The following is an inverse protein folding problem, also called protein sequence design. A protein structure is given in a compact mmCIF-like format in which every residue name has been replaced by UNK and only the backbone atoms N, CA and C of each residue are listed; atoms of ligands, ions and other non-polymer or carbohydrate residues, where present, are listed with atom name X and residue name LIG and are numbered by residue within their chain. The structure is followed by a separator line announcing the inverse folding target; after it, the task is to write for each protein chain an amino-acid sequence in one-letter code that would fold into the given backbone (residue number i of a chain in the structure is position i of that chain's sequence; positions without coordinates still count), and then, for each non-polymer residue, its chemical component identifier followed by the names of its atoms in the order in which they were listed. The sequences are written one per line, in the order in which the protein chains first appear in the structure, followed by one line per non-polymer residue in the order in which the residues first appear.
data_IF_342328460806
#
_entry.id   IF_342328460806
#
_cell.length_a   1.000
_cell.length_b   1.000
_cell.length_c   1.000
_cell.angle_alpha   90.00
_cell.angle_beta   90.00
_cell.angle_gamma   90.00
#
_symmetry.space_group_name_H-M   'P 1'
#
loop_
_entity.id
_entity.type
_entity.pdbx_description
1 polymer ?
#
# COMPACT_ATOMS: atom_id res chain seq x y z
N UNK A 1 27.74 -31.57 -21.49
CA UNK A 1 26.64 -32.14 -22.30
C UNK A 1 25.12 -31.23 -21.81
N UNK A 2 24.43 -29.67 -21.85
CA UNK A 2 23.23 -29.42 -21.85
C UNK A 2 22.12 -30.33 -22.42
N UNK A 3 21.18 -30.52 -21.35
CA UNK A 3 20.22 -31.57 -22.04
C UNK A 3 18.99 -29.95 -22.82
N UNK A 4 18.83 -30.57 -23.84
CA UNK A 4 18.12 -29.69 -24.50
C UNK A 4 16.43 -29.90 -24.33
N UNK A 5 15.80 -29.30 -23.55
CA UNK A 5 14.27 -29.76 -22.82
C UNK A 5 13.81 -28.96 -24.21
N UNK A 6 13.40 -29.80 -25.51
CA UNK A 6 12.55 -29.80 -26.38
C UNK A 6 11.26 -29.24 -25.67
N UNK A 7 11.04 -28.49 -25.32
CA UNK A 7 9.52 -28.08 -25.22
C UNK A 7 8.64 -27.49 -26.79
N UNK A 8 8.40 -28.28 -27.72
CA UNK A 8 7.21 -28.17 -29.08
C UNK A 8 5.82 -28.78 -28.47
N UNK A 9 5.27 -28.57 -27.69
CA UNK A 9 3.69 -28.97 -27.79
C UNK A 9 2.76 -28.09 -28.13
N UNK A 10 2.50 -28.34 -30.04
CA UNK A 10 1.46 -27.49 -30.28
C UNK A 10 0.14 -27.82 -29.61
N UNK A 11 -0.38 -27.22 -28.33
CA UNK A 11 -1.34 -27.80 -27.57
C UNK A 11 -2.74 -27.32 -28.12
N UNK A 12 -2.97 -28.47 -28.47
CA UNK A 12 -4.55 -28.50 -28.95
C UNK A 12 -5.44 -27.95 -28.42
N UNK A 13 -5.29 -27.91 -26.79
CA UNK A 13 -6.21 -28.03 -26.08
C UNK A 13 -6.09 -26.39 -25.49
N UNK A 14 -4.93 -25.68 -25.90
CA UNK A 14 -4.85 -24.22 -25.37
C UNK A 14 -6.15 -23.34 -25.71
N UNK A 15 -6.83 -23.46 -26.38
CA UNK A 15 -8.08 -22.46 -26.53
C UNK A 15 -9.11 -23.01 -25.31
N UNK A 16 -9.06 -24.18 -25.35
CA UNK A 16 -10.36 -24.94 -23.94
C UNK A 16 -9.67 -24.24 -22.84
N UNK A 17 -8.70 -24.65 -22.57
CA UNK A 17 -7.78 -24.16 -21.30
C UNK A 17 -7.86 -22.94 -21.21
N UNK A 18 -7.57 -21.67 -22.34
CA UNK A 18 -7.82 -20.31 -21.92
C UNK A 18 -9.62 -19.70 -21.89
N UNK A 19 -10.54 -20.76 -22.26
CA UNK A 19 -11.66 -20.44 -22.72
C UNK A 19 -12.18 -20.69 -20.95
N UNK A 20 -11.80 -22.05 -20.53
CA UNK A 20 -12.03 -22.72 -18.73
C UNK A 20 -11.18 -21.24 -17.64
N UNK A 21 -10.38 -21.03 -18.23
CA UNK A 21 -9.42 -20.09 -17.28
C UNK A 21 -10.06 -18.95 -17.54
N UNK A 22 -10.90 -18.42 -17.85
CA UNK A 22 -11.28 -16.92 -18.27
C UNK A 22 -12.49 -17.25 -17.66
N UNK A 23 -13.45 -18.22 -17.82
CA UNK A 23 -14.35 -18.43 -17.12
C UNK A 23 -14.68 -18.58 -15.32
N UNK A 24 -13.50 -19.30 -14.93
CA UNK A 24 -13.40 -19.78 -13.40
C UNK A 24 -12.67 -18.57 -12.94
N UNK A 25 -11.32 -18.14 -13.61
CA UNK A 25 -10.49 -17.35 -12.90
C UNK A 25 -10.19 -15.94 -13.07
N UNK A 26 -11.27 -15.43 -14.25
CA UNK A 26 -11.29 -14.43 -15.00
C UNK A 26 -9.96 -13.63 -15.92
N UNK A 27 -9.74 -13.10 -16.52
CA UNK A 27 -8.21 -12.35 -16.78
C UNK A 27 -7.67 -11.62 -16.16
N UNK A 28 -6.50 -11.59 -16.75
CA UNK A 28 -5.47 -10.67 -15.68
C UNK A 28 -4.84 -9.97 -16.68
N UNK A 29 -4.81 -8.52 -17.26
CA UNK A 29 -5.07 -7.58 -17.95
C UNK A 29 -5.17 -8.17 -19.35
N UNK A 30 -4.95 -7.52 -20.36
CA UNK A 30 -5.06 -7.32 -21.57
C UNK A 30 -4.33 -8.63 -22.16
N UNK A 31 -3.31 -9.60 -21.94
CA UNK A 31 -2.57 -10.31 -22.59
C UNK A 31 -2.58 -11.60 -21.82
N UNK A 32 -3.65 -11.90 -20.98
CA UNK A 32 -3.18 -12.88 -19.89
C UNK A 32 -4.58 -13.51 -19.13
N UNK A 33 -4.36 -14.98 -18.86
CA UNK A 33 -5.14 -15.91 -18.36
C UNK A 33 -4.71 -16.61 -17.32
N UNK A 34 -5.66 -16.48 -16.03
CA UNK A 34 -5.67 -17.38 -15.07
C UNK A 34 -5.84 -19.31 -15.28
N UNK A 35 -5.40 -20.31 -15.21
CA UNK A 35 -5.52 -21.08 -15.93
C UNK A 35 -5.94 -22.43 -14.64
N UNK A 36 -5.08 -21.83 -13.06
CA UNK A 36 -5.38 -22.47 -11.93
C UNK A 36 -4.97 -21.75 -11.15
N UNK A 37 -5.07 -22.23 -9.62
CA UNK A 37 -4.84 -21.02 -8.43
C UNK A 37 -3.53 -20.62 -8.69
N UNK A 38 -2.42 -21.30 -9.00
CA UNK A 38 -0.78 -21.40 -9.06
C UNK A 38 -0.55 -20.86 -10.59
N UNK A 39 -0.93 -20.72 -11.20
CA UNK A 39 -0.53 -20.76 -13.26
C UNK A 39 -1.34 -19.62 -14.05
N UNK A 40 -0.63 -19.04 -14.69
CA UNK A 40 -0.94 -18.23 -15.66
C UNK A 40 -0.41 -18.00 -16.99
N UNK A 41 -1.03 -17.77 -17.72
CA UNK A 41 -0.63 -18.12 -19.67
C UNK A 41 -0.90 -16.62 -20.20
N UNK A 42 0.22 -16.55 -20.38
CA UNK A 42 0.52 -14.70 -21.24
C UNK A 42 0.77 -14.88 -22.92
N UNK A 43 -0.10 -14.13 -23.44
CA UNK A 43 -0.06 -14.14 -24.80
C UNK A 43 -0.91 -13.26 -25.56
N UNK A 44 -0.58 -12.66 -26.77
CA UNK A 44 0.41 -13.05 -27.98
C UNK A 44 1.93 -12.58 -27.15
N UNK A 45 3.09 -13.32 -27.17
CA UNK A 45 4.40 -12.86 -25.93
C UNK A 45 5.18 -13.04 -27.75
N UNK A 46 6.10 -12.36 -27.68
CA UNK A 46 7.24 -12.49 -28.19
C UNK A 46 8.61 -13.94 -27.57
N UNK A 47 9.27 -14.15 -28.71
CA UNK A 47 10.08 -15.08 -27.86
C UNK A 47 11.34 -14.53 -27.33
N UNK A 48 11.45 -13.62 -27.55
CA UNK A 48 12.85 -12.72 -26.62
C UNK A 48 12.11 -12.73 -25.32
N UNK A 49 10.90 -12.45 -24.43
CA UNK A 49 10.04 -12.57 -24.08
C UNK A 49 10.85 -13.61 -22.88
N UNK A 50 10.46 -15.25 -23.23
CA UNK A 50 10.72 -16.19 -22.53
C UNK A 50 12.61 -16.38 -22.53
N UNK A 51 13.35 -15.82 -23.43
CA UNK A 51 14.60 -15.93 -23.67
C UNK A 51 14.79 -15.16 -22.31
N UNK A 52 14.61 -13.79 -22.05
CA UNK A 52 15.00 -12.93 -21.28
C UNK A 52 14.44 -13.12 -19.96
N UNK A 53 13.05 -14.34 -19.56
CA UNK A 53 12.77 -14.14 -18.19
C UNK A 53 13.58 -15.69 -17.61
N UNK A 54 13.97 -16.66 -18.78
CA UNK A 54 15.60 -17.33 -18.63
C UNK A 54 16.48 -17.00 -17.85
N UNK A 55 16.96 -16.01 -18.87
CA UNK A 55 18.15 -15.52 -18.38
C UNK A 55 18.66 -14.91 -17.11
N UNK A 56 17.21 -13.97 -16.45
CA UNK A 56 17.73 -13.15 -15.52
C UNK A 56 17.30 -14.61 -14.53
N UNK A 57 16.44 -15.63 -14.51
CA UNK A 57 16.39 -16.95 -13.29
C UNK A 57 17.82 -17.60 -13.33
N UNK A 58 18.58 -17.53 -14.46
CA UNK A 58 19.59 -18.06 -14.17
C UNK A 58 21.16 -17.54 -13.90
N UNK A 59 20.49 -16.26 -14.16
CA UNK A 59 22.10 -15.02 -14.04
C UNK A 59 21.89 -14.14 -12.61
N UNK A 60 20.71 -13.92 -12.11
CA UNK A 60 20.63 -12.96 -10.99
C UNK A 60 19.47 -13.81 -9.73
N UNK A 61 19.50 -13.03 -8.52
CA UNK A 61 18.81 -13.36 -7.49
C UNK A 61 17.89 -12.34 -7.65
N UNK A 62 17.59 -11.92 -8.89
CA UNK A 62 15.76 -11.24 -8.86
C UNK A 62 14.88 -12.09 -9.40
N UNK A 63 14.00 -12.08 -8.35
CA UNK A 63 12.93 -13.30 -8.34
C UNK A 63 11.87 -12.57 -9.58
N UNK A 64 11.95 -13.42 -10.72
CA UNK A 64 10.75 -14.07 -11.80
C UNK A 64 10.00 -15.06 -11.67
N UNK A 65 8.55 -14.99 -12.07
CA UNK A 65 7.62 -16.17 -12.41
C UNK A 65 8.62 -17.18 -12.71
N UNK A 66 8.05 -18.20 -12.25
CA UNK A 66 8.78 -19.85 -12.75
C UNK A 66 7.81 -19.82 -13.84
N UNK A 67 8.82 -20.54 -14.64
CA UNK A 67 8.43 -21.19 -16.63
C UNK A 67 7.67 -22.43 -15.96
N UNK A 68 6.63 -22.76 -16.78
CA UNK A 68 6.16 -24.39 -16.91
C UNK A 68 6.29 -24.95 -17.57
N UNK A 69 5.63 -24.24 -19.02
CA UNK A 69 5.57 -24.12 -20.69
C UNK A 69 6.11 -23.53 -21.92
N UNK A 70 5.76 -23.51 -22.79
CA UNK A 70 5.68 -22.18 -23.79
C UNK A 70 4.30 -23.44 -24.94
N UNK A 71 3.45 -22.43 -25.45
CA UNK A 71 3.02 -23.00 -26.21
C UNK A 71 2.76 -22.39 -27.46
N UNK A 72 2.52 -22.83 -28.38
CA UNK A 72 2.35 -21.85 -30.26
C UNK A 72 1.18 -22.66 -30.50
N UNK A 73 0.26 -22.07 -30.64
CA UNK A 73 -1.00 -22.12 -31.48
C UNK A 73 -1.50 -21.32 -32.65
N UNK A 74 -1.58 -21.37 -33.70
CA UNK A 74 -2.28 -20.83 -34.66
C UNK A 74 -1.15 -19.54 -34.92
N UNK A 75 0.10 -20.01 -34.93
CA UNK A 75 1.49 -19.29 -35.18
C UNK A 75 1.70 -18.24 -34.23
N UNK A 76 0.71 -17.98 -33.00
CA UNK A 76 0.67 -17.00 -31.81
C UNK A 76 1.55 -17.73 -31.02
N UNK A 77 2.36 -17.10 -29.99
CA UNK A 77 3.58 -17.98 -29.18
C UNK A 77 2.69 -17.29 -27.67
N UNK A 78 2.98 -18.22 -26.51
CA UNK A 78 1.93 -18.07 -25.58
C UNK A 78 3.55 -18.59 -24.28
N UNK A 79 3.01 -18.21 -23.08
CA UNK A 79 3.93 -18.76 -21.90
C UNK A 79 3.34 -19.22 -20.81
N UNK A 80 3.21 -20.17 -20.09
CA UNK A 80 2.98 -20.62 -19.32
C UNK A 80 3.91 -20.67 -17.69
N UNK A 81 3.35 -19.84 -16.92
CA UNK A 81 4.07 -19.57 -15.99
C UNK A 81 3.32 -19.68 -14.44
N UNK A 82 4.68 -19.11 -13.63
CA UNK A 82 3.61 -18.77 -12.28
C UNK A 82 2.65 -17.86 -12.20
N UNK A 83 1.56 -17.76 -11.87
CA UNK A 83 0.58 -16.87 -10.71
C UNK A 83 1.45 -15.94 -9.85
N UNK A 84 1.98 -14.62 -10.61
CA UNK A 84 2.25 -14.13 -8.80
C UNK A 84 0.94 -13.19 -8.69
N UNK A 85 0.79 -13.30 -7.12
CA UNK A 85 -0.05 -12.11 -6.73
C UNK A 85 0.03 -11.21 -6.21
N UNK A 86 -0.36 -10.32 -6.75
CA UNK A 86 -0.37 -8.74 -6.65
C UNK A 86 -0.71 -7.54 -7.53
N UNK A 87 -0.78 -6.52 -7.84
CA UNK A 87 -1.12 -5.40 -8.30
C UNK A 87 0.26 -5.07 -9.19
N UNK A 88 0.03 -4.73 -10.37
CA UNK A 88 1.13 -4.25 -11.18
C UNK A 88 1.61 -3.12 -10.64
N UNK A 89 2.90 -2.68 -11.17
CA UNK A 89 3.49 -1.46 -10.69
C UNK A 89 2.99 0.03 -11.42
N UNK A 90 2.21 -0.48 -12.36
CA UNK A 90 2.00 0.97 -13.35
C UNK A 90 0.55 0.96 -12.73
N UNK A 91 -0.95 0.25 -12.32
CA UNK A 91 -1.58 -0.07 -11.33
C UNK A 91 -1.18 0.92 -9.82
N UNK A 92 -0.15 0.28 -9.21
CA UNK A 92 0.43 0.73 -7.78
C UNK A 92 0.95 2.49 -7.67
N UNK A 93 1.21 2.81 -9.32
CA UNK A 93 1.41 4.23 -9.14
C UNK A 93 0.68 5.50 -9.40
N UNK A 94 -0.59 4.69 -10.12
CA UNK A 94 -1.76 5.84 -10.06
C UNK A 94 -2.26 6.05 -8.44
N UNK A 95 -1.99 5.70 -7.44
CA UNK A 95 -2.23 5.96 -6.34
C UNK A 95 -1.87 6.96 -5.30
N UNK A 96 -2.01 8.41 -6.45
CA UNK A 96 -1.38 9.36 -5.42
C UNK A 96 -2.45 10.22 -4.93
N UNK A 97 -2.40 9.97 -3.59
CA UNK A 97 -3.38 10.88 -2.76
C UNK A 97 -4.81 9.68 -2.32
N UNK A 98 -3.99 8.50 -2.41
CA UNK A 98 -5.04 7.46 -1.92
C UNK A 98 -4.35 7.00 -0.27
N UNK A 99 -5.29 7.13 0.74
CA UNK A 99 -5.25 6.89 1.81
C UNK A 99 -5.73 6.40 2.89
N UNK A 100 -5.38 4.97 2.79
CA UNK A 100 -6.42 3.41 2.67
C UNK A 100 -5.48 1.96 3.14
N UNK A 101 -6.11 1.15 3.89
CA UNK A 101 -5.44 -0.14 3.84
C UNK A 101 -4.85 -0.74 2.71
N UNK A 102 -3.89 -1.80 3.18
CA UNK A 102 -3.21 -2.72 2.32
C UNK A 102 -4.21 -3.31 0.95
N UNK A 103 -5.47 -3.61 1.65
CA UNK A 103 -6.62 -4.12 0.95
C UNK A 103 -7.29 -2.60 0.03
N UNK A 104 -7.07 -1.34 0.17
CA UNK A 104 -7.36 -0.27 -0.31
C UNK A 104 -9.10 -0.05 0.64
N UNK A 105 -9.11 -0.37 1.81
CA UNK A 105 -9.88 -0.11 2.55
C UNK A 105 -10.07 1.05 3.66
N UNK A 106 -10.91 1.19 4.47
CA UNK A 106 -10.61 1.87 6.01
C UNK A 106 -9.25 1.39 6.53
N UNK A 107 -8.89 2.66 7.03
CA UNK A 107 -7.48 1.73 7.87
C UNK A 107 -7.90 1.90 9.44
N UNK A 108 -7.24 1.45 10.08
CA UNK A 108 -7.36 1.75 11.60
C UNK A 108 -5.58 2.34 11.93
N UNK A 109 -5.94 4.21 12.75
CA UNK A 109 -4.76 3.89 13.76
C UNK A 109 -5.76 5.30 14.94
N UNK A 110 -4.86 4.87 16.34
CA UNK A 110 -5.27 4.84 17.13
C UNK A 110 -4.84 6.79 17.35
N UNK A 111 -3.83 7.20 16.82
CA UNK A 111 -3.59 9.09 16.86
C UNK A 111 -5.07 9.50 16.38
N UNK A 112 -5.79 8.60 15.39
CA UNK A 112 -7.00 9.20 14.64
C UNK A 112 -8.35 9.00 15.18
N UNK A 113 -8.10 7.85 15.68
CA UNK A 113 -9.27 7.20 16.81
C UNK A 113 -9.26 5.70 17.11
N UNK A 114 -10.08 5.18 17.74
CA UNK A 114 -10.29 3.72 17.99
C UNK A 114 -11.19 2.61 17.07
N UNK A 115 -11.32 3.48 15.78
CA UNK A 115 -12.32 2.75 15.14
C UNK A 115 -11.65 3.19 13.09
N UNK A 116 -12.12 2.17 12.77
CA UNK A 116 -11.45 2.36 10.99
C UNK A 116 -11.76 3.49 10.23
N UNK A 117 -11.22 4.26 9.56
CA UNK A 117 -11.61 5.33 9.20
C UNK A 117 -11.08 5.72 7.69
N UNK A 118 -11.46 6.28 6.66
CA UNK A 118 -11.16 6.11 4.92
C UNK A 118 -11.98 5.41 4.47
N UNK A 119 -11.40 4.99 3.07
CA UNK A 119 -10.53 5.08 2.67
C UNK A 119 -10.87 6.40 1.88
N UNK A 120 -9.51 7.50 1.55
CA UNK A 120 -10.13 8.61 1.28
C UNK A 120 -9.19 8.53 0.18
N UNK A 121 -9.30 9.56 -0.98
CA UNK A 121 -8.75 9.38 -2.57
C UNK A 121 -8.04 11.02 -2.88
N UNK A 122 -8.14 11.60 -1.25
CA UNK A 122 -7.65 12.86 -1.62
C UNK A 122 -7.10 13.38 -0.47
N UNK A 123 -5.58 14.01 -0.68
CA UNK A 123 -4.96 14.72 0.73
C UNK A 123 -6.18 15.61 1.52
N UNK A 124 -6.56 16.22 0.97
CA UNK A 124 -7.73 17.04 1.43
C UNK A 124 -8.77 16.35 2.22
N UNK A 125 -8.94 15.24 1.73
CA UNK A 125 -10.38 14.72 2.60
C UNK A 125 -9.51 14.03 3.89
N UNK A 126 -8.23 13.06 3.71
CA UNK A 126 -7.25 13.04 4.76
C UNK A 126 -7.26 14.07 5.81
N UNK A 127 -6.75 14.90 5.63
CA UNK A 127 -6.59 16.25 5.95
C UNK A 127 -7.51 16.92 6.71
N UNK A 128 -9.03 16.72 6.31
CA UNK A 128 -9.74 17.31 7.29
C UNK A 128 -10.47 16.24 7.95
N UNK A 129 -10.56 15.11 7.16
CA UNK A 129 -10.83 14.03 8.56
C UNK A 129 -10.13 14.19 10.17
N UNK A 130 -8.52 14.48 9.87
CA UNK A 130 -7.85 14.93 11.44
C UNK A 130 -7.75 15.78 11.67
N UNK A 131 -8.46 16.39 11.21
CA UNK A 131 -8.50 17.98 11.84
C UNK A 131 -10.28 18.29 12.23
N UNK A 132 -11.02 17.36 12.53
CA UNK A 132 -12.10 16.70 13.01
C UNK A 132 -13.14 17.69 12.14
N UNK A 133 -13.42 17.68 10.72
CA UNK A 133 -13.95 18.35 9.73
C UNK A 133 -13.31 20.03 9.72
N UNK A 134 -12.40 20.64 10.33
CA UNK A 134 -12.13 21.83 10.50
C UNK A 134 -11.94 22.27 9.39
N UNK A 135 -12.50 23.72 8.27
CA UNK A 135 -12.43 23.62 7.39
C UNK A 135 -10.55 24.46 7.18
N UNK A 136 -10.24 24.59 6.23
CA UNK A 136 -8.58 24.89 6.22
C UNK A 136 -8.68 26.30 6.23
N UNK A 137 -9.40 27.01 6.10
CA UNK A 137 -9.22 28.62 6.10
C UNK A 137 -9.59 29.09 7.29
N UNK A 138 -10.73 27.92 8.53
CA UNK A 138 -10.82 28.53 9.19
C UNK A 138 -9.25 28.20 10.47
N UNK A 139 -9.30 26.56 9.99
CA UNK A 139 -8.16 26.51 10.52
C UNK A 139 -6.80 27.35 11.53
N UNK A 140 -6.71 28.10 10.77
CA UNK A 140 -5.17 29.10 11.52
C UNK A 140 -6.16 29.73 12.47
N UNK A 141 -7.26 29.91 12.80
CA UNK A 141 -7.67 30.18 14.02
C UNK A 141 -8.08 29.71 15.08
N UNK A 142 -8.75 28.04 14.71
CA UNK A 142 -9.56 27.62 15.47
C UNK A 142 -8.51 26.30 16.10
N UNK A 143 -7.43 25.77 15.01
CA UNK A 143 -6.38 25.08 15.51
C UNK A 143 -4.94 25.38 15.82
N UNK A 144 -4.20 26.42 14.19
CA UNK A 144 -3.00 27.13 14.81
C UNK A 144 -2.64 27.14 12.78
N UNK A 145 -1.83 28.20 12.49
CA UNK A 145 -0.83 28.74 11.01
C UNK A 145 -0.64 27.22 10.99
N UNK A 146 0.27 26.78 11.82
CA UNK A 146 1.40 25.48 11.68
C UNK A 146 0.37 24.54 11.22
N UNK A 147 -0.24 23.77 11.27
CA UNK A 147 -1.61 22.83 10.98
C UNK A 147 -2.04 23.59 9.54
N UNK A 148 -2.32 24.62 9.84
CA UNK A 148 -2.78 25.35 7.87
C UNK A 148 -2.00 25.40 7.00
N UNK A 149 -0.53 25.66 7.05
CA UNK A 149 0.58 25.44 6.41
C UNK A 149 0.84 24.11 6.01
N UNK A 150 0.91 23.30 7.09
CA UNK A 150 1.08 21.67 6.92
C UNK A 150 0.64 20.96 5.83
N UNK A 151 -0.95 21.30 5.89
CA UNK A 151 -1.84 21.13 5.19
C UNK A 151 -2.10 21.41 3.96
N UNK A 152 -1.62 22.17 3.76
CA UNK A 152 -1.86 23.21 2.69
C UNK A 152 -0.54 22.62 1.72
N UNK A 153 -0.16 21.83 2.18
CA UNK A 153 1.15 21.44 1.40
C UNK A 153 0.85 19.71 0.15
N UNK A 154 1.34 19.51 -0.64
CA UNK A 154 0.96 17.93 -1.72
C UNK A 154 2.24 17.57 -0.90
N UNK A 155 1.45 16.27 -0.45
CA UNK A 155 2.60 15.01 0.03
C UNK A 155 2.22 14.11 -1.47
N UNK A 156 3.76 12.92 -1.02
CA UNK A 156 3.38 12.15 -1.98
C UNK A 156 2.63 10.70 -0.97
N UNK A 157 1.69 10.22 -1.66
CA UNK A 157 0.85 8.49 -0.27
C UNK A 157 2.13 7.62 -0.94
N UNK A 158 2.50 7.20 0.73
CA UNK A 158 3.44 6.21 1.18
C UNK A 158 3.26 4.86 1.93
N UNK A 159 3.40 3.63 1.13
CA UNK A 159 2.65 2.58 2.42
C UNK A 159 3.85 2.46 3.76
N UNK A 160 3.01 3.01 4.95
CA UNK A 160 3.71 3.55 6.22
C UNK A 160 2.65 2.30 7.54
N UNK A 161 3.94 2.10 8.01
CA UNK A 161 3.52 1.23 9.35
C UNK A 161 2.55 1.46 10.22
N UNK A 162 2.62 3.27 10.41
CA UNK A 162 2.14 3.44 11.48
C UNK A 162 2.12 3.28 12.72
N UNK A 163 3.32 2.60 13.20
CA UNK A 163 3.84 2.11 14.41
C UNK A 163 5.66 1.65 14.68
N UNK A 164 5.98 2.10 14.15
CA UNK A 164 7.35 1.62 14.10
C UNK A 164 7.96 2.12 15.57
N UNK A 165 7.99 1.27 16.31
CA UNK A 165 8.54 1.29 17.63
C UNK A 165 9.51 0.29 17.56
N UNK A 166 10.48 0.39 18.70
CA UNK A 166 12.04 -0.82 19.03
C UNK A 166 11.11 -2.37 19.24
N UNK A 167 9.90 -2.35 19.79
CA UNK A 167 8.82 -3.36 19.80
C UNK A 167 9.03 -4.18 19.02
N UNK A 168 8.58 -3.46 17.37
CA UNK A 168 8.76 -3.49 16.46
C UNK A 168 9.27 -4.18 15.51
N UNK A 169 10.54 -3.71 15.55
CA UNK A 169 11.86 -4.17 15.13
C UNK A 169 12.49 -5.10 15.59
N UNK A 170 12.42 -6.33 14.91
CA UNK A 170 13.39 -7.66 15.12
C UNK A 170 14.93 -8.15 14.65
N UNK A 171 15.40 -7.81 15.78
CA UNK A 171 17.26 -7.94 15.21
C UNK A 171 17.82 -9.10 15.41
N UNK A 172 18.31 -9.78 14.21
CA UNK A 172 19.75 -10.74 14.41
C UNK A 172 20.68 -10.39 13.87
N UNK A 173 22.07 -10.92 14.95
CA UNK A 173 23.29 -10.88 14.41
C UNK A 173 23.48 -9.19 14.24
N UNK A 174 22.72 -8.02 15.02
CA UNK A 174 23.45 -6.49 14.75
C UNK A 174 22.37 -5.59 13.42
N UNK A 175 21.76 -6.56 12.66
CA UNK A 175 20.82 -6.67 11.70
C UNK A 175 19.54 -6.45 11.53
N UNK A 176 18.62 -5.79 10.84
CA UNK A 176 17.35 -5.67 10.96
C UNK A 176 17.03 -6.82 10.26
N UNK A 177 16.64 -7.89 11.18
CA UNK A 177 15.58 -9.21 10.80
C UNK A 177 14.19 -8.81 9.94
N UNK A 178 13.40 -8.22 11.01
CA UNK A 178 12.03 -8.42 10.67
C UNK A 178 11.65 -7.08 11.08
N UNK A 179 10.38 -6.40 10.36
CA UNK A 179 9.48 -5.47 10.90
C UNK A 179 8.07 -6.10 11.47
N UNK A 180 7.58 -6.04 12.31
CA UNK A 180 6.33 -6.84 12.67
C UNK A 180 5.49 -5.82 13.43
N UNK A 181 3.99 -6.37 13.61
CA UNK A 181 2.56 -5.40 13.92
C UNK A 181 2.22 -4.56 13.01
N UNK A 182 1.70 -4.83 11.80
CA UNK A 182 1.70 -4.42 10.87
C UNK A 182 0.04 -3.56 11.13
N UNK A 183 -0.81 -4.09 12.05
CA UNK A 183 -1.91 -3.88 12.47
C UNK A 183 -2.36 -2.32 11.73
N UNK A 184 -1.90 -1.43 11.94
CA UNK A 184 -1.90 0.76 11.61
C UNK A 184 -1.20 0.37 10.49
N UNK A 185 -0.47 -0.30 9.72
CA UNK A 185 -0.59 -0.38 7.94
C UNK A 185 -1.19 -0.10 6.53
N UNK A 186 -0.86 0.96 6.43
CA UNK A 186 -1.96 1.30 5.09
C UNK A 186 -1.36 3.00 4.42
N UNK A 187 -1.99 3.25 3.36
CA UNK A 187 -1.20 4.49 2.47
C UNK A 187 -1.71 5.25 3.90
N UNK A 188 -0.84 6.19 3.65
CA UNK A 188 -0.56 7.49 4.49
C UNK A 188 0.40 8.55 3.96
N UNK A 189 0.53 10.17 4.27
CA UNK A 189 1.13 11.36 3.47
C UNK A 189 2.49 10.58 4.01
N UNK A 190 3.77 11.06 3.22
CA UNK A 190 5.18 10.41 3.46
C UNK A 190 5.48 10.68 4.42
N UNK A 191 5.00 12.00 5.63
CA UNK A 191 5.36 12.46 6.74
C UNK A 191 4.57 11.70 7.95
N UNK A 192 3.86 10.30 7.41
CA UNK A 192 3.52 9.95 8.68
C UNK A 192 4.00 9.16 9.45
N UNK A 193 5.18 8.19 9.42
CA UNK A 193 5.59 7.66 9.57
C UNK A 193 6.53 8.31 10.62
N UNK A 194 7.21 9.30 10.15
CA UNK A 194 7.82 10.48 11.24
C UNK A 194 7.12 11.03 12.46
N UNK A 195 6.01 11.18 12.22
CA UNK A 195 5.03 12.16 13.29
C UNK A 195 4.52 10.90 13.97
N UNK A 196 3.95 10.42 14.01
CA UNK A 196 3.32 8.48 14.46
C UNK A 196 4.20 8.20 15.40
N UNK A 197 5.67 7.72 14.97
CA UNK A 197 6.42 7.11 15.91
C UNK A 197 7.05 8.25 17.03
N UNK A 198 6.77 9.40 16.90
CA UNK A 198 7.09 10.33 17.73
C UNK A 198 5.38 10.36 18.95
N UNK A 199 4.78 10.45 18.46
CA UNK A 199 2.81 10.35 19.10
C UNK A 199 3.03 8.97 19.82
N UNK A 200 3.28 7.85 19.07
CA UNK A 200 3.34 6.33 19.63
C UNK A 200 4.59 5.92 21.14
N UNK A 201 5.64 6.90 21.47
CA UNK A 201 6.67 6.87 22.09
C UNK A 201 7.32 7.95 22.58
N UNK A 202 6.18 8.53 22.95
CA UNK A 202 6.25 10.23 23.93
C UNK A 202 7.56 10.38 24.67
N UNK A 203 7.65 9.35 25.44
CA UNK A 203 8.29 8.70 26.40
C UNK A 203 9.28 9.00 26.48
N UNK A 204 10.33 8.69 24.93
CA UNK A 204 11.28 7.59 24.73
C UNK A 204 12.38 8.83 23.72
N UNK A 205 12.83 9.72 24.45
CA UNK A 205 13.64 10.83 23.89
C UNK A 205 15.17 10.05 22.94
N UNK A 206 15.50 8.90 23.64
CA UNK A 206 16.87 8.41 22.84
C UNK A 206 16.01 7.63 21.58
N UNK A 207 14.99 7.38 21.52
CA UNK A 207 14.32 6.62 20.21
C UNK A 207 14.14 8.10 19.05
N UNK A 208 13.91 9.30 19.71
CA UNK A 208 13.92 10.37 18.25
C UNK A 208 15.25 10.90 18.34
N UNK A 209 15.81 10.64 19.06
CA UNK A 209 17.44 10.98 18.52
C UNK A 209 18.30 9.82 17.09
N UNK A 210 17.73 8.64 17.39
CA UNK A 210 18.03 7.89 16.58
C UNK A 210 17.29 8.03 15.11
N UNK A 211 15.70 8.28 15.78
CA UNK A 211 14.92 8.64 13.89
C UNK A 211 15.19 9.72 13.62
N UNK A 212 15.94 10.38 14.12
CA UNK A 212 16.57 11.99 13.48
C UNK A 212 17.67 11.46 12.29
N UNK A 213 18.24 10.28 12.77
CA UNK A 213 19.64 10.12 11.71
C UNK A 213 19.10 8.85 11.14
N UNK A 214 17.94 8.60 10.74
CA UNK A 214 17.33 7.16 10.40
C UNK A 214 16.40 7.07 8.85
N UNK A 215 15.83 8.54 9.59
CA UNK A 215 14.67 8.66 8.68
C UNK A 215 14.63 10.07 8.30
N UNK A 216 14.03 10.38 6.65
CA UNK A 216 13.83 12.02 6.92
C UNK A 216 13.19 12.21 7.79
N UNK A 217 13.47 14.14 7.81
CA UNK A 217 12.82 14.65 8.97
C UNK A 217 11.33 15.51 8.37
N UNK A 218 10.45 15.42 9.33
CA UNK A 218 9.58 16.16 8.89
C UNK A 218 9.02 16.81 10.00
N UNK A 219 9.43 17.95 10.74
CA UNK A 219 9.82 19.24 11.46
C UNK A 219 8.50 19.57 11.95
N UNK A 220 8.20 20.06 10.68
CA UNK A 220 6.97 21.12 10.89
C UNK A 220 5.79 20.65 10.69
N UNK A 221 5.51 19.21 10.30
CA UNK A 221 4.70 18.66 10.05
C UNK A 221 4.59 17.74 11.53
N UNK A 222 5.76 17.11 12.21
CA UNK A 222 5.48 17.03 13.55
C UNK A 222 5.22 17.98 14.80
N UNK A 223 5.36 19.72 14.35
CA UNK A 223 5.06 19.71 14.96
C UNK A 223 3.49 20.75 15.05
N UNK A 224 3.14 21.05 13.67
CA UNK A 224 1.66 20.58 13.56
C UNK A 224 0.59 19.72 14.49
N UNK A 225 1.02 18.31 13.84
CA UNK A 225 0.82 16.88 14.61
C UNK A 225 1.18 17.36 16.10
N UNK A 226 1.51 17.71 16.96
CA UNK A 226 1.53 18.03 18.20
C UNK A 226 0.31 18.85 18.66
N UNK A 227 0.37 19.88 17.38
CA UNK A 227 -0.64 21.35 17.85
C UNK A 227 -2.16 19.99 17.76
N UNK A 228 -2.55 19.24 16.69
CA UNK A 228 -3.16 18.52 16.84
C UNK A 228 -3.55 17.65 18.14
N UNK A 229 -3.11 17.11 18.49
CA UNK A 229 -2.71 16.47 19.63
C UNK A 229 -3.52 16.60 20.83
N UNK A 230 -2.72 18.11 20.83
CA UNK A 230 -2.89 18.97 22.29
C UNK A 230 -4.81 19.20 22.44
N UNK A 231 -5.15 19.82 20.90
CA UNK A 231 -6.55 19.99 20.66
C UNK A 231 -7.48 19.00 20.32
N UNK A 232 -7.20 18.26 19.79
CA UNK A 232 -8.00 17.16 18.88
C UNK A 232 -7.64 16.03 18.78
N UNK A 233 -7.38 15.71 20.20
CA UNK A 233 -6.87 13.78 20.28
C UNK A 233 -7.96 13.24 19.60
N UNK A 234 -7.61 12.27 19.15
CA UNK A 234 -8.90 11.19 18.52
C UNK A 234 -9.62 11.79 18.09
N UNK A 235 -9.57 12.76 16.57
CA UNK A 235 -10.78 13.57 15.91
C UNK A 235 -12.32 12.67 15.60
N UNK A 236 -12.09 11.62 15.50
CA UNK A 236 -13.36 10.60 15.18
C UNK A 236 -14.03 10.94 16.18
N UNK A 237 -13.79 10.78 17.22
CA UNK A 237 -14.51 11.11 18.30
C UNK A 237 -15.59 12.27 18.54
N UNK A 238 -15.02 13.10 18.05
CA UNK A 238 -15.77 14.54 18.21
C UNK A 238 -16.65 14.21 16.85
N UNK A 239 -16.00 13.92 15.88
CA UNK A 239 -17.03 13.57 13.97
C UNK A 239 -18.15 12.87 14.53
N UNK A 240 -18.15 11.87 15.41
CA UNK A 240 -19.54 10.95 15.37
C UNK A 240 -20.12 12.23 16.93
N UNK A 241 -19.72 12.89 17.20
CA UNK A 241 -20.29 13.61 18.48
C UNK A 241 -21.47 14.82 17.88
N UNK A 242 -20.75 14.82 16.70
CA UNK A 242 -22.02 16.06 15.40
C UNK A 242 -23.13 15.40 14.50
N UNK A 243 -22.27 13.74 14.54
CA UNK A 243 -23.62 12.90 13.83
C UNK A 243 -24.83 12.50 15.08
N UNK A 244 -24.30 12.03 16.18
CA UNK A 244 -25.40 12.09 17.88
C UNK A 244 -26.39 12.87 17.53
N UNK A 245 -25.53 14.35 17.37
CA UNK A 245 -26.63 15.67 17.69
C UNK A 245 -27.55 15.89 16.79
N UNK A 246 -27.34 15.05 15.52
CA UNK A 246 -27.93 15.73 14.01
C UNK A 246 -29.13 14.15 13.92
N UNK A 247 -28.77 12.89 14.89
CA UNK A 247 -29.48 12.14 14.75
C UNK A 247 -30.70 12.07 16.40
N UNK A 248 -31.05 13.17 17.17
CA UNK A 248 -31.57 12.79 17.85
C UNK A 248 -32.67 14.17 17.95
N UNK A 249 -33.87 13.89 16.54
CA UNK A 249 -35.15 14.45 17.14
C UNK A 249 -35.87 13.68 18.12
N UNK A 250 -36.21 14.24 18.85
CA UNK A 250 -37.02 14.22 20.36
C UNK A 250 -36.74 13.60 21.64
N UNK A 251 -35.79 13.93 22.24
CA UNK A 251 -36.71 13.83 23.70
C UNK A 251 -37.28 14.82 24.52
N UNK A 252 -38.46 14.89 24.66
CA UNK A 252 -39.22 16.04 26.00
C UNK A 252 -38.83 15.30 27.02
#
# INVERSE_FOLDING_TARGET
MAKEHKFRATSCLLPLRLWIGKRLFAAVGPRGVRVSPSRFIKGPCPRSELAALKFVAEHTTVPVPRIFNSHLYDGIFYIEMGYVRGMNLEEAWYYEGIFASAELDSVLDHRVGSHPFGPFTSHEAFHSCIRAAVPIENCSEVIGTEVTKCHSRHYQSCFTHADIAPRNIMVDNGKVSAIVDWQFGGWYPEYWEYTKAHYAQIDRPEWFNRLENAMERYDDELNAERILWSRLDEPQLLLRGKEHLILSPDRV
#
